data_IF_435868222326
#
_entry.id   IF_435868222326
#
_cell.length_a   1.000
_cell.length_b   1.000
_cell.length_c   1.000
_cell.angle_alpha   90.00
_cell.angle_beta   90.00
_cell.angle_gamma   90.00
#
_symmetry.space_group_name_H-M   'P 1'
#
loop_
_entity.id
_entity.type
_entity.pdbx_description
1 polymer ?
#
# COMPACT_ATOMS: atom_id res chain seq x y z
N UNK A 1 -3.94 -10.85 -21.53
CA UNK A 1 -3.74 -9.52 -20.73
C UNK A 1 -2.61 -8.69 -21.72
N UNK A 2 -2.59 -7.69 -21.48
CA UNK A 2 -1.49 -6.60 -21.78
C UNK A 2 -0.20 -6.14 -21.64
N UNK A 3 -0.61 -5.84 -20.20
CA UNK A 3 0.22 -5.43 -18.31
C UNK A 3 -0.24 -5.97 -17.76
N UNK A 4 0.73 -6.60 -16.77
CA UNK A 4 0.51 -6.88 -15.71
C UNK A 4 1.79 -6.22 -14.72
N UNK A 5 1.47 -6.01 -13.63
CA UNK A 5 2.59 -5.32 -12.79
C UNK A 5 1.96 -5.99 -11.21
N UNK A 6 3.61 -5.62 -10.61
CA UNK A 6 2.91 -5.69 -8.96
C UNK A 6 4.40 -4.53 -7.98
N UNK A 7 3.41 -4.20 -7.11
CA UNK A 7 4.05 -2.94 -6.37
C UNK A 7 4.01 -3.64 -5.19
N UNK A 8 5.55 -3.47 -4.71
CA UNK A 8 6.44 -4.03 -3.32
C UNK A 8 7.48 -3.35 -2.99
N UNK A 9 8.03 -3.16 -1.89
CA UNK A 9 9.24 -3.31 -1.29
C UNK A 9 10.09 -5.06 -1.60
N UNK A 10 10.49 -5.18 -3.10
CA UNK A 10 11.22 -6.38 -3.55
C UNK A 10 12.33 -6.69 -2.44
N UNK A 11 13.01 -6.02 -1.61
CA UNK A 11 13.80 -6.15 -0.76
C UNK A 11 14.04 -6.82 0.35
N UNK A 12 12.45 -6.38 0.97
CA UNK A 12 11.84 -7.20 1.91
C UNK A 12 11.85 -8.29 1.88
N UNK A 13 12.57 -9.27 2.76
CA UNK A 13 12.62 -10.79 3.06
C UNK A 13 10.86 -11.57 2.26
N UNK A 14 9.98 -10.99 3.04
CA UNK A 14 8.74 -11.05 2.74
C UNK A 14 8.50 -11.29 1.50
N UNK A 15 9.06 -10.38 0.87
CA UNK A 15 8.29 -9.97 -0.91
C UNK A 15 9.72 -10.90 -1.85
N UNK A 16 10.58 -11.32 -1.14
CA UNK A 16 11.34 -11.15 -2.04
C UNK A 16 11.28 -12.74 -2.59
N UNK A 17 10.82 -13.84 -1.96
CA UNK A 17 10.09 -14.78 -2.30
C UNK A 17 9.33 -15.40 -3.54
N UNK A 18 8.49 -13.86 -3.67
CA UNK A 18 7.84 -13.97 -4.76
C UNK A 18 8.21 -13.77 -6.22
N UNK A 19 9.23 -13.62 -5.63
CA UNK A 19 9.85 -12.67 -7.17
C UNK A 19 10.21 -13.15 -8.09
N UNK A 20 10.63 -14.47 -8.08
CA UNK A 20 10.85 -15.49 -9.36
C UNK A 20 9.56 -16.41 -9.90
N UNK A 21 8.83 -16.30 -8.84
CA UNK A 21 6.97 -16.60 -9.33
C UNK A 21 6.44 -15.82 -10.19
N UNK A 22 6.55 -14.40 -9.99
CA UNK A 22 5.99 -13.31 -10.86
C UNK A 22 6.82 -13.17 -12.18
N UNK A 23 8.32 -13.03 -12.11
CA UNK A 23 9.25 -12.50 -13.12
C UNK A 23 8.63 -13.98 -14.39
N UNK A 24 9.03 -15.16 -14.15
CA UNK A 24 8.43 -16.69 -14.66
C UNK A 24 7.17 -16.33 -15.37
N UNK A 25 5.88 -15.53 -14.92
CA UNK A 25 4.58 -15.15 -15.46
C UNK A 25 4.27 -13.95 -16.23
N UNK A 26 6.04 -13.53 -16.69
CA UNK A 26 6.01 -12.12 -16.76
C UNK A 26 5.38 -11.01 -16.67
N UNK A 27 5.35 -10.50 -14.83
CA UNK A 27 4.96 -9.73 -14.37
C UNK A 27 6.08 -8.99 -14.12
N UNK A 28 5.93 -7.64 -14.44
CA UNK A 28 6.67 -6.30 -14.12
C UNK A 28 6.32 -5.91 -12.69
N UNK A 29 7.81 -5.83 -11.95
CA UNK A 29 8.12 -5.62 -10.89
C UNK A 29 8.48 -4.17 -10.41
N UNK A 30 7.18 -3.61 -10.02
CA UNK A 30 7.76 -1.74 -9.34
C UNK A 30 8.61 -1.94 -8.08
N UNK A 31 9.59 -1.76 -8.19
CA UNK A 31 10.28 -1.78 -6.35
C UNK A 31 9.81 0.08 -5.85
N UNK A 32 9.34 -0.25 -4.74
CA UNK A 32 8.92 0.64 -3.91
C UNK A 32 9.89 0.75 -2.58
N UNK A 33 10.68 2.08 -2.49
CA UNK A 33 11.51 2.47 -1.49
C UNK A 33 10.79 2.42 -0.33
N UNK A 34 11.09 2.35 1.19
CA UNK A 34 10.08 2.61 2.06
C UNK A 34 11.28 3.79 2.11
N UNK A 35 10.43 5.25 2.17
CA UNK A 35 10.77 6.55 2.41
C UNK A 35 10.17 6.67 4.24
N UNK A 36 11.07 6.77 4.83
CA UNK A 36 10.67 6.34 6.35
C UNK A 36 9.20 7.55 7.25
N UNK A 37 9.22 8.74 6.25
CA UNK A 37 7.94 9.41 6.93
C UNK A 37 6.79 9.25 5.55
N UNK A 38 6.94 8.76 4.63
CA UNK A 38 5.17 8.81 3.41
C UNK A 38 5.23 7.57 3.50
N UNK A 39 5.78 6.12 4.01
CA UNK A 39 5.99 4.76 3.50
C UNK A 39 4.38 3.75 3.72
N UNK A 40 2.97 4.33 3.94
CA UNK A 40 2.34 3.92 4.44
C UNK A 40 1.60 3.74 2.91
N UNK A 41 1.56 4.50 2.01
CA UNK A 41 0.47 4.46 1.56
C UNK A 41 1.16 4.57 -0.31
N UNK A 42 2.63 4.51 -0.51
CA UNK A 42 3.61 4.92 -1.74
C UNK A 42 3.23 3.61 -2.77
N UNK A 43 2.68 2.54 -2.54
CA UNK A 43 2.70 1.35 -3.39
C UNK A 43 1.15 2.06 -4.07
N UNK A 44 -0.11 2.72 -3.29
CA UNK A 44 -1.30 2.18 -3.42
C UNK A 44 -1.20 3.66 -4.23
N UNK A 45 -0.74 4.65 -4.09
CA UNK A 45 -0.02 5.69 -4.72
C UNK A 45 0.16 5.90 -5.87
N UNK A 46 1.17 4.79 -6.41
CA UNK A 46 2.19 4.64 -7.82
C UNK A 46 1.47 3.49 -8.24
N UNK A 47 0.39 2.57 -7.94
CA UNK A 47 -0.71 1.77 -8.67
C UNK A 47 -1.66 2.69 -9.05
N UNK A 48 -2.13 3.85 -8.40
CA UNK A 48 -3.05 4.42 -9.25
C UNK A 48 -2.42 5.31 -10.24
N UNK A 49 -1.46 5.78 -9.89
CA UNK A 49 -0.64 6.91 -11.29
C UNK A 49 -0.60 6.00 -12.36
N UNK A 50 -0.16 4.65 -12.46
CA UNK A 50 0.54 4.29 -13.25
C UNK A 50 -0.66 3.19 -13.83
N UNK A 51 -2.16 2.87 -13.31
CA UNK A 51 -2.75 2.82 -14.09
C UNK A 51 -3.65 3.28 -14.97
N UNK A 52 -3.90 4.94 -14.08
CA UNK A 52 -4.41 6.40 -14.56
C UNK A 52 -3.35 6.23 -15.86
N UNK A 53 -2.32 6.65 -16.05
CA UNK A 53 -1.02 6.65 -17.09
C UNK A 53 -1.79 5.69 -17.95
N UNK A 54 -1.96 4.20 -17.65
CA UNK A 54 -1.83 3.22 -18.92
C UNK A 54 -3.02 3.29 -19.84
N UNK A 55 -4.48 3.92 -18.51
CA UNK A 55 -5.32 4.02 -19.54
C UNK A 55 -5.66 5.68 -20.84
N UNK A 56 -4.80 6.16 -20.67
CA UNK A 56 -4.67 7.46 -21.58
C UNK A 56 -2.99 6.70 -22.60
N UNK A 57 -2.93 5.84 -22.54
CA UNK A 57 -1.44 5.97 -23.45
C UNK A 57 -1.74 4.47 -23.86
N UNK A 58 -2.78 4.07 -23.43
CA UNK A 58 -3.31 2.13 -24.20
C UNK A 58 -5.22 3.02 -24.25
N UNK A 59 -5.61 3.40 -25.45
CA UNK A 59 -6.95 3.39 -25.67
C UNK A 59 -7.92 2.33 -25.84
N UNK A 60 -7.23 1.51 -25.73
CA UNK A 60 -8.00 -0.08 -26.67
C UNK A 60 -7.96 -0.57 -25.26
N UNK A 61 -7.63 -0.42 -24.07
CA UNK A 61 -7.28 -1.11 -22.88
C UNK A 61 -9.02 -1.20 -22.55
N UNK A 62 -9.90 -2.70 -22.60
CA UNK A 62 -11.36 -2.41 -22.13
C UNK A 62 -11.29 -2.84 -20.59
N UNK A 63 -10.01 -3.71 -20.16
CA UNK A 63 -10.47 -4.06 -18.65
C UNK A 63 -9.11 -3.87 -16.96
N UNK A 64 -9.68 -3.66 -16.47
CA UNK A 64 -8.82 -3.10 -15.33
C UNK A 64 -8.97 -3.89 -14.45
N UNK A 65 -7.99 -5.33 -13.77
CA UNK A 65 -7.77 -5.66 -13.03
C UNK A 65 -7.24 -5.12 -11.61
N UNK A 66 -7.74 -4.91 -10.39
CA UNK A 66 -6.86 -4.76 -9.04
C UNK A 66 -6.96 -5.58 -7.94
N UNK A 67 -5.53 -6.17 -8.57
CA UNK A 67 -5.84 -7.33 -7.20
C UNK A 67 -5.38 -6.61 -5.71
N UNK A 68 -5.89 -6.29 -4.87
CA UNK A 68 -6.07 -5.50 -3.61
C UNK A 68 -6.95 -5.58 -2.40
N UNK A 69 -7.16 -5.40 -1.21
CA UNK A 69 -7.89 -6.06 0.17
C UNK A 69 -8.57 -4.59 0.45
N UNK A 70 -7.45 -3.17 0.10
CA UNK A 70 -7.78 -1.79 0.44
C UNK A 70 -8.93 -1.37 -0.05
N UNK A 71 -9.66 -0.42 1.31
CA UNK A 71 -10.62 0.79 0.48
C UNK A 71 -10.17 1.48 0.12
N UNK A 72 -8.62 1.87 -0.10
CA UNK A 72 -7.49 2.69 -0.74
C UNK A 72 -7.99 3.16 -2.10
N UNK A 73 -8.21 1.51 -2.85
CA UNK A 73 -8.50 1.56 -3.85
C UNK A 73 -9.57 1.84 -4.56
N UNK A 74 -10.63 2.69 -4.10
CA UNK A 74 -11.97 2.89 -4.15
C UNK A 74 -11.58 4.17 -5.18
N UNK A 75 -11.36 5.06 -4.96
CA UNK A 75 -11.06 6.15 -6.00
C UNK A 75 -10.34 5.75 -7.13
N UNK A 76 -9.79 4.86 -7.86
CA UNK A 76 -8.98 4.26 -8.46
C UNK A 76 -10.03 3.83 -9.34
N UNK A 77 -10.41 2.59 -8.74
CA UNK A 77 -11.84 1.81 -9.35
C UNK A 77 -13.20 2.75 -10.01
N UNK A 78 -13.28 3.58 -9.09
CA UNK A 78 -14.49 4.98 -9.89
C UNK A 78 -13.61 5.87 -10.93
N UNK A 79 -12.50 5.78 -10.95
CA UNK A 79 -11.77 6.47 -12.10
C UNK A 79 -11.86 5.54 -13.39
N UNK A 80 -11.19 4.50 -13.02
CA UNK A 80 -10.98 3.21 -13.94
C UNK A 80 -12.63 3.36 -14.88
N UNK A 81 -13.67 3.38 -13.69
CA UNK A 81 -14.93 2.72 -14.40
C UNK A 81 -15.61 4.24 -15.47
N UNK A 82 -15.36 5.88 -14.45
CA UNK A 82 -15.27 7.08 -15.46
C UNK A 82 -14.73 6.81 -16.84
N UNK A 83 -13.87 6.74 -16.60
CA UNK A 83 -13.15 6.26 -18.39
C UNK A 83 -13.69 5.07 -19.36
N UNK A 84 -14.46 4.77 -18.80
CA UNK A 84 -15.04 3.28 -19.68
C UNK A 84 -14.59 2.04 -19.78
N UNK A 85 -13.68 1.80 -18.70
CA UNK A 85 -13.32 0.26 -18.38
C UNK A 85 -13.74 -0.34 -17.22
N UNK A 86 -14.04 -1.64 -17.71
CA UNK A 86 -14.60 -2.31 -17.05
C UNK A 86 -13.89 -3.09 -15.58
N UNK A 87 -14.06 -2.49 -14.55
CA UNK A 87 -13.05 -2.91 -13.15
C UNK A 87 -13.04 -4.30 -12.40
N UNK A 88 -12.56 -5.07 -12.86
CA UNK A 88 -12.36 -6.48 -11.72
C UNK A 88 -11.31 -6.58 -10.38
N UNK A 89 -11.92 -6.21 -8.96
CA UNK A 89 -11.38 -6.26 -8.15
C UNK A 89 -11.23 -7.56 -7.59
N UNK A 90 -9.94 -7.94 -7.37
CA UNK A 90 -9.47 -9.37 -6.44
C UNK A 90 -8.90 -9.28 -5.42
N UNK A 91 -10.13 -9.48 -4.52
CA UNK A 91 -9.49 -9.73 -2.87
C UNK A 91 -9.59 -10.91 -2.06
N UNK A 92 -9.29 -10.56 -0.71
CA UNK A 92 -9.21 -12.29 0.07
C UNK A 92 -10.90 -12.23 0.95
N UNK A 93 -11.75 -13.78 0.98
CA UNK A 93 -12.95 -13.74 1.40
C UNK A 93 -12.61 -13.49 3.09
N UNK A 94 -13.74 -12.22 3.31
CA UNK A 94 -13.85 -11.69 4.57
C UNK A 94 -12.97 -10.65 5.26
N UNK A 95 -12.08 -10.58 4.09
CA UNK A 95 -11.17 -9.19 4.50
C UNK A 95 -11.14 -8.40 3.34
N UNK A 96 -12.23 -8.34 2.44
CA UNK A 96 -12.16 -7.13 1.78
C UNK A 96 -12.93 -6.12 1.75
N UNK A 97 -13.01 -4.89 1.41
CA UNK A 97 -14.35 -3.86 1.61
C UNK A 97 -15.40 -3.91 0.71
N UNK A 98 -16.24 -3.86 1.44
CA UNK A 98 -17.88 -3.97 1.13
C UNK A 98 -17.77 -3.13 0.10
N UNK A 99 -17.36 -1.31 0.75
CA UNK A 99 -16.98 -0.40 -0.46
C UNK A 99 -16.53 -0.36 -1.06
N UNK A 100 -15.04 -1.10 -1.92
CA UNK A 100 -14.54 -1.44 -2.52
C UNK A 100 -14.92 -2.26 -4.18
N UNK A 101 -16.04 -3.73 -3.41
CA UNK A 101 -16.42 -4.19 -4.20
C UNK A 101 -17.66 -3.28 -4.98
N UNK A 102 -18.77 -2.16 -3.91
CA UNK A 102 -19.23 -1.73 -5.12
C UNK A 102 -18.67 -0.46 -5.67
N UNK A 103 -17.57 -0.48 -5.97
CA UNK A 103 -16.70 0.68 -6.93
C UNK A 103 -16.30 0.22 -7.70
N UNK A 104 -16.48 -1.40 -7.92
CA UNK A 104 -15.87 -2.10 -9.14
C UNK A 104 -17.47 -2.71 -9.97
N UNK A 105 -17.18 -3.36 -11.23
CA UNK A 105 -18.33 -3.79 -11.91
C UNK A 105 -18.33 -5.42 -11.36
N UNK A 106 -17.19 -5.80 -11.05
CA UNK A 106 -17.14 -7.00 -10.42
C UNK A 106 -16.10 -7.73 -9.54
N UNK A 107 -16.69 -7.90 -8.39
CA UNK A 107 -15.03 -8.37 -7.46
C UNK A 107 -15.24 -10.29 -7.35
N UNK A 108 -14.31 -10.38 -7.48
CA UNK A 108 -13.73 -11.87 -7.71
C UNK A 108 -12.92 -12.40 -6.07
N UNK A 109 -13.57 -13.47 -5.05
CA UNK A 109 -12.34 -13.59 -4.07
C UNK A 109 -11.40 -14.55 -4.92
N UNK A 110 -10.07 -13.87 -4.11
CA UNK A 110 -9.12 -15.55 -4.25
C UNK A 110 -9.42 -16.55 -4.36
N UNK A 111 -9.94 -17.12 -3.09
CA UNK A 111 -10.47 -18.63 -2.65
C UNK A 111 -11.12 -18.91 -3.71
N UNK A 112 -11.71 -18.40 -4.07
CA UNK A 112 -12.80 -18.71 -5.16
C UNK A 112 -12.43 -18.69 -7.16
N UNK A 113 -10.74 -18.38 -7.09
CA UNK A 113 -10.45 -18.71 -8.23
C UNK A 113 -10.48 -20.17 -8.99
N UNK A 114 -10.02 -20.35 -9.80
CA UNK A 114 -10.21 -22.14 -10.59
C UNK A 114 -8.98 -22.67 -10.09
N UNK A 115 -8.70 -23.33 -9.41
CA UNK A 115 -7.37 -24.21 -9.26
C UNK A 115 -6.76 -23.94 -7.85
N UNK A 116 -7.19 -22.93 -7.05
CA UNK A 116 -6.80 -22.20 -5.84
C UNK A 116 -7.57 -23.37 -4.75
N UNK A 117 -6.77 -24.00 -4.30
CA UNK A 117 -7.34 -24.87 -3.21
C UNK A 117 -7.78 -23.66 -1.80
N UNK A 118 -8.96 -23.65 -1.00
CA UNK A 118 -8.81 -22.72 0.02
C UNK A 118 -8.15 -22.77 1.20
N UNK A 119 -7.45 -21.93 1.55
CA UNK A 119 -6.67 -22.11 2.56
C UNK A 119 -7.59 -21.86 4.03
N UNK A 120 -7.53 -23.26 5.22
CA UNK A 120 -8.27 -22.85 6.01
C UNK A 120 -8.17 -21.22 7.10
N UNK A 121 -9.46 -20.84 7.73
CA UNK A 121 -9.97 -19.69 8.17
C UNK A 121 -8.93 -19.43 9.05
N UNK A 122 -8.59 -20.55 9.75
CA UNK A 122 -7.64 -20.85 11.30
C UNK A 122 -6.04 -20.71 10.52
N UNK A 123 -5.73 -20.71 9.47
CA UNK A 123 -4.44 -20.37 9.47
C UNK A 123 -3.86 -19.26 8.62
N UNK A 124 -4.84 -18.41 8.27
CA UNK A 124 -4.90 -16.50 8.03
C UNK A 124 -5.17 -15.76 8.93
N UNK A 125 -5.95 -16.09 9.88
CA UNK A 125 -5.78 -15.54 11.53
C UNK A 125 -4.71 -15.62 12.38
N UNK A 126 -3.86 -16.76 12.18
CA UNK A 126 -2.35 -16.58 12.78
C UNK A 126 -1.69 -15.88 11.80
N UNK A 127 -1.54 -15.50 10.58
CA UNK A 127 -0.37 -15.02 9.74
C UNK A 127 -0.80 -13.68 9.72
N UNK A 128 -2.16 -13.11 10.05
CA UNK A 128 -2.26 -11.74 10.03
C UNK A 128 -1.68 -11.26 11.64
N UNK A 129 -2.22 -12.17 12.72
CA UNK A 129 -1.73 -11.51 13.75
C UNK A 129 -0.59 -11.77 13.99
N UNK A 130 0.45 -12.32 13.15
CA UNK A 130 1.91 -12.43 13.67
C UNK A 130 2.39 -11.30 12.53
N UNK A 131 1.88 -10.74 11.71
CA UNK A 131 2.76 -9.61 11.02
C UNK A 131 1.88 -8.11 11.66
N UNK A 132 0.68 -7.93 12.44
CA UNK A 132 0.29 -6.61 13.28
C UNK A 132 1.24 -7.44 14.70
N UNK A 133 1.58 -8.09 15.15
CA UNK A 133 2.47 -8.28 16.32
C UNK A 133 3.74 -7.88 15.79
N UNK A 134 4.13 -7.87 14.81
CA UNK A 134 5.87 -7.87 14.25
C UNK A 134 5.96 -6.12 14.10
N UNK A 135 5.19 -5.71 13.85
CA UNK A 135 4.64 -3.98 13.57
C UNK A 135 4.72 -3.17 15.03
N UNK A 136 4.09 -3.84 15.73
CA UNK A 136 3.51 -2.73 17.24
C UNK A 136 5.13 -3.36 17.61
N UNK A 137 5.80 -4.22 17.78
CA UNK A 137 7.36 -4.73 18.61
C UNK A 137 8.03 -3.52 18.15
N UNK A 138 8.45 -3.22 16.53
CA UNK A 138 9.25 -2.39 15.43
C UNK A 138 8.95 -1.29 16.67
N UNK A 139 7.26 -0.20 16.72
CA UNK A 139 7.28 0.53 17.34
C UNK A 139 7.82 0.97 18.68
N UNK A 140 7.86 0.24 19.43
CA UNK A 140 7.96 0.00 20.96
C UNK A 140 9.03 0.38 21.64
N UNK A 141 10.16 0.16 20.42
CA UNK A 141 11.77 0.08 21.14
C UNK A 141 12.39 1.59 20.68
N UNK A 142 11.54 2.58 20.33
CA UNK A 142 12.16 4.05 19.99
C UNK A 142 11.86 5.10 21.07
N UNK A 143 10.98 4.42 22.23
CA UNK A 143 10.34 5.71 23.19
C UNK A 143 10.87 5.14 24.44
N UNK A 144 12.25 4.55 24.49
CA UNK A 144 13.04 4.24 25.95
C UNK A 144 13.95 4.72 26.32
N UNK A 145 14.69 6.41 25.53
CA UNK A 145 16.11 6.80 25.40
C UNK A 145 15.90 8.15 25.54
N UNK A 146 15.46 8.68 26.23
CA UNK A 146 15.30 10.12 26.51
C UNK A 146 14.67 10.79 28.06
N UNK A 147 15.01 10.28 29.21
CA UNK A 147 15.24 10.55 30.38
C UNK A 147 16.16 11.16 31.49
N UNK A 148 16.24 12.10 31.57
CA UNK A 148 17.66 12.71 32.83
C UNK A 148 18.68 12.71 32.05
N UNK A 149 18.65 14.35 32.29
CA UNK A 149 19.82 15.39 32.67
C UNK A 149 19.34 16.87 32.84
N UNK A 150 18.83 16.79 34.20
CA UNK A 150 18.32 18.52 35.05
C UNK A 150 19.52 18.96 35.18
N UNK A 151 20.23 19.62 34.88
CA UNK A 151 20.79 20.64 35.39
C UNK A 151 20.63 22.32 35.12
N UNK A 152 20.59 23.08 36.50
CA UNK A 152 20.07 24.77 36.40
C UNK A 152 21.22 25.43 36.22
N UNK A 153 20.89 26.64 35.30
CA UNK A 153 21.37 28.02 35.21
C UNK A 153 20.56 29.19 35.09
N UNK A 154 20.19 29.77 35.50
CA UNK A 154 20.23 31.07 35.81
C UNK A 154 20.39 32.23 34.99
N UNK A 155 19.83 32.88 34.55
CA UNK A 155 19.68 34.43 34.44
C UNK A 155 20.48 35.25 33.58
N UNK A 156 20.43 35.97 32.64
CA UNK A 156 20.64 37.27 32.29
C UNK A 156 20.25 37.85 31.32
N UNK A 157 19.27 38.79 31.89
CA UNK A 157 18.41 39.97 30.88
C UNK A 157 20.02 39.86 29.52
N UNK A 158 19.54 40.37 27.96
CA UNK A 158 19.37 41.91 27.65
C UNK A 158 18.24 42.17 26.31
N UNK A 159 17.92 43.00 26.62
CA UNK A 159 16.95 44.06 25.45
C UNK A 159 18.48 44.38 24.51
N UNK A 160 17.79 43.98 23.27
CA UNK A 160 18.20 45.57 22.14
C UNK A 160 16.91 45.48 20.93
N UNK A 161 16.47 46.63 21.40
CA UNK A 161 15.45 47.06 19.67
C UNK A 161 16.42 47.47 19.12
N UNK A 162 15.92 47.38 17.43
CA UNK A 162 16.52 48.33 16.59
C UNK A 162 15.16 47.85 15.35
N UNK A 163 14.52 48.46 15.21
CA UNK A 163 14.02 50.21 14.18
C UNK A 163 13.94 49.51 13.25
N UNK A 164 12.90 49.90 12.33
CA UNK A 164 12.72 49.89 10.92
C UNK A 164 13.34 51.09 10.51
N UNK A 165 13.88 50.69 9.32
CA UNK A 165 13.57 52.12 8.38
C UNK A 165 13.93 51.66 6.93
N UNK A 166 13.12 52.37 6.12
CA UNK A 166 13.15 52.44 4.35
C UNK A 166 12.86 51.06 3.70
#
# INVERSE_FOLDING_TARGET
LVLTRAYADWSAPVNADYRGQLVSRAVDLVQLFPAAAYAKNGADIRLAVDAVEDMFRLPDLTHVVIAAGDSDYIPLAQRCRRLGRYVVGVGVAGSTSKALAAACDELVTYDALPGITPVDASEQATASTAGAQAQRRGSASTSSARGSRRTTRRAAEETDEIELDS
#
